data_IF_855671365064
#
_entry.id   IF_855671365064
#
_cell.length_a   1.000
_cell.length_b   1.000
_cell.length_c   1.000
_cell.angle_alpha   90.00
_cell.angle_beta   90.00
_cell.angle_gamma   90.00
#
_symmetry.space_group_name_H-M   'P 1'
#
loop_
_entity.id
_entity.type
_entity.pdbx_description
1 polymer ?
#
# COMPACT_ATOMS: atom_id res chain seq x y z
N UNK A 1 37.33 -37.29 -9.81
CA UNK A 1 37.39 -36.16 -10.11
C UNK A 1 36.35 -35.44 -9.54
N UNK A 2 36.79 -34.81 -8.78
CA UNK A 2 35.19 -33.96 -7.80
C UNK A 2 34.77 -32.92 -8.79
N UNK A 3 33.56 -33.00 -8.52
CA UNK A 3 32.62 -31.60 -8.49
C UNK A 3 32.39 -30.93 -7.27
N UNK A 4 32.45 -29.35 -7.42
CA UNK A 4 31.87 -28.58 -6.31
C UNK A 4 30.53 -29.10 -6.34
N UNK A 5 30.45 -28.70 -5.20
CA UNK A 5 29.05 -28.06 -4.59
C UNK A 5 28.80 -26.60 -4.40
N UNK A 6 28.45 -26.09 -5.46
CA UNK A 6 27.97 -25.30 -5.60
C UNK A 6 26.48 -24.89 -5.90
N UNK A 7 25.21 -24.34 -5.42
CA UNK A 7 24.56 -23.22 -5.37
C UNK A 7 22.98 -24.13 -5.77
N UNK A 8 22.36 -25.04 -4.74
CA UNK A 8 20.94 -25.59 -5.04
C UNK A 8 20.78 -25.51 -3.45
N UNK A 9 20.16 -24.66 -2.69
CA UNK A 9 19.20 -24.44 -1.59
C UNK A 9 18.48 -23.42 -1.19
N UNK A 10 17.47 -23.18 -2.17
CA UNK A 10 16.41 -21.95 -2.07
C UNK A 10 15.06 -22.33 -2.76
N UNK A 11 15.33 -23.67 -3.12
CA UNK A 11 13.36 -24.04 -3.98
C UNK A 11 12.78 -24.96 -3.03
N UNK A 12 13.70 -25.72 -2.38
CA UNK A 12 13.37 -26.65 -1.11
C UNK A 12 12.68 -25.93 -0.03
N UNK A 13 13.11 -24.55 0.66
CA UNK A 13 13.10 -23.96 1.54
C UNK A 13 11.71 -24.18 2.11
N UNK A 14 10.94 -22.72 0.57
CA UNK A 14 9.52 -22.94 0.54
C UNK A 14 8.52 -23.53 0.82
N UNK A 15 9.04 -25.59 0.13
CA UNK A 15 8.22 -26.46 0.36
C UNK A 15 8.07 -26.45 1.78
N UNK A 16 8.69 -26.94 2.58
CA UNK A 16 8.66 -26.93 4.07
C UNK A 16 7.82 -26.42 4.82
N UNK A 17 7.74 -25.13 4.39
CA UNK A 17 7.02 -24.27 5.28
C UNK A 17 5.37 -23.89 5.05
N UNK A 18 5.69 -24.87 4.01
CA UNK A 18 3.27 -24.99 3.88
C UNK A 18 2.92 -26.13 4.54
N UNK A 19 3.20 -26.96 5.08
CA UNK A 19 2.93 -28.10 6.21
C UNK A 19 2.18 -28.00 7.58
N UNK A 20 2.75 -26.99 8.07
CA UNK A 20 2.29 -26.40 9.21
C UNK A 20 1.27 -24.98 9.76
N UNK A 21 0.59 -24.89 8.27
CA UNK A 21 -0.35 -23.53 9.11
C UNK A 21 -0.08 -22.27 9.06
N UNK A 22 1.35 -22.06 9.23
CA UNK A 22 1.67 -20.72 10.03
C UNK A 22 2.52 -20.02 8.69
N UNK A 23 2.39 -20.67 7.37
CA UNK A 23 3.59 -20.60 6.40
C UNK A 23 2.92 -19.68 5.61
N UNK A 24 1.30 -19.58 5.39
CA UNK A 24 0.31 -18.62 4.47
C UNK A 24 0.13 -17.14 4.78
N UNK A 25 0.66 -16.79 5.83
CA UNK A 25 0.67 -15.15 6.59
C UNK A 25 1.60 -14.73 6.55
N UNK A 26 2.50 -15.59 6.93
CA UNK A 26 4.33 -14.76 7.00
C UNK A 26 4.73 -14.62 6.18
N UNK A 27 4.05 -15.40 4.44
CA UNK A 27 4.64 -15.46 2.99
C UNK A 27 4.37 -14.21 2.49
N UNK A 28 3.77 -13.14 3.31
CA UNK A 28 3.16 -11.61 2.38
C UNK A 28 3.70 -10.79 2.94
N UNK A 29 4.66 -11.36 4.48
CA UNK A 29 5.13 -9.88 5.13
C UNK A 29 6.70 -8.74 4.14
N UNK A 30 6.85 -8.02 5.10
CA UNK A 30 7.72 -7.16 4.60
C UNK A 30 8.85 -7.98 4.86
N UNK A 31 10.11 -8.05 4.23
CA UNK A 31 11.60 -8.67 4.57
C UNK A 31 12.20 -8.10 5.96
N UNK A 32 11.93 -6.94 5.78
CA UNK A 32 12.65 -6.06 7.08
C UNK A 32 11.67 -6.89 8.56
N UNK A 33 10.48 -6.73 7.94
CA UNK A 33 9.60 -7.32 9.41
C UNK A 33 10.02 -9.05 9.53
N UNK A 34 10.43 -9.67 8.72
CA UNK A 34 10.60 -11.20 8.92
C UNK A 34 11.71 -10.91 9.48
N UNK A 35 13.12 -10.00 9.49
CA UNK A 35 14.15 -9.96 9.77
C UNK A 35 14.07 -9.72 11.17
N UNK A 36 13.71 -8.62 11.60
CA UNK A 36 13.39 -8.21 12.68
C UNK A 36 12.79 -9.10 13.55
N UNK A 37 11.81 -10.10 13.54
CA UNK A 37 11.10 -11.00 14.14
C UNK A 37 11.84 -12.50 13.88
N UNK A 38 13.29 -12.72 13.01
CA UNK A 38 13.85 -13.42 13.22
C UNK A 38 15.29 -12.87 14.13
N UNK A 39 15.56 -12.01 14.29
CA UNK A 39 16.46 -11.38 14.85
C UNK A 39 16.30 -11.14 16.39
N UNK A 40 14.88 -10.94 16.60
CA UNK A 40 14.40 -11.08 17.99
C UNK A 40 14.08 -12.43 18.61
N UNK A 41 14.06 -13.29 18.07
CA UNK A 41 13.21 -14.74 18.34
C UNK A 41 12.13 -14.74 18.66
N UNK A 42 11.14 -13.61 18.01
CA UNK A 42 9.59 -13.36 18.43
C UNK A 42 8.94 -14.63 17.54
N UNK A 43 9.09 -15.55 16.88
CA UNK A 43 8.87 -16.63 16.26
C UNK A 43 9.76 -17.81 16.23
N UNK A 44 9.19 -19.19 16.93
CA UNK A 44 9.64 -20.42 17.18
C UNK A 44 9.83 -20.58 15.39
N UNK A 45 11.07 -21.87 15.10
CA UNK A 45 11.09 -22.36 13.87
C UNK A 45 11.33 -21.31 12.54
N UNK A 46 11.51 -20.49 12.87
CA UNK A 46 12.12 -18.95 12.11
C UNK A 46 13.96 -19.06 11.60
N UNK A 47 14.22 -19.59 10.34
CA UNK A 47 15.77 -19.25 10.65
C UNK A 47 16.62 -18.28 10.89
N UNK A 48 17.60 -18.00 11.34
CA UNK A 48 18.33 -17.02 11.75
C UNK A 48 19.67 -16.45 10.54
N UNK A 49 18.83 -16.69 9.05
CA UNK A 49 19.86 -15.60 8.43
C UNK A 49 18.62 -14.45 7.91
N UNK A 50 19.57 -13.86 7.17
CA UNK A 50 18.59 -12.26 6.32
C UNK A 50 18.17 -12.52 5.12
N UNK A 51 16.53 -12.40 4.99
CA UNK A 51 15.98 -12.22 4.14
C UNK A 51 16.48 -11.70 3.35
N UNK A 52 16.25 -11.77 1.53
CA UNK A 52 16.39 -10.87 0.86
C UNK A 52 15.35 -10.71 -0.03
N UNK A 53 15.38 -9.43 -1.27
CA UNK A 53 13.98 -9.50 -1.96
C UNK A 53 14.46 -9.72 -3.05
N UNK A 54 14.98 -11.12 -3.66
CA UNK A 54 15.78 -11.67 -4.40
C UNK A 54 14.33 -12.46 -5.34
N UNK A 55 13.53 -12.80 -4.63
CA UNK A 55 12.12 -13.24 -5.16
C UNK A 55 10.96 -12.74 -4.68
N UNK A 56 10.35 -11.71 -5.21
CA UNK A 56 9.41 -11.20 -4.52
C UNK A 56 8.22 -12.13 -5.28
N UNK A 57 6.83 -12.02 -4.60
CA UNK A 57 5.45 -12.38 -4.75
C UNK A 57 5.24 -11.48 -5.57
N UNK A 58 4.70 -12.08 -7.10
CA UNK A 58 4.06 -10.97 -7.82
C UNK A 58 2.91 -10.93 -7.71
N UNK A 59 1.96 -11.25 -6.52
CA UNK A 59 0.74 -10.89 -5.88
C UNK A 59 0.73 -10.04 -4.79
N UNK A 60 2.49 -9.60 -3.97
CA UNK A 60 2.48 -8.85 -3.18
C UNK A 60 3.09 -7.56 -3.63
N UNK A 61 3.65 -7.76 -4.86
CA UNK A 61 4.39 -6.60 -5.69
C UNK A 61 3.14 -5.99 -6.16
N UNK A 62 2.48 -6.98 -6.76
CA UNK A 62 1.09 -5.99 -7.64
C UNK A 62 0.04 -5.57 -5.90
N UNK A 63 -0.29 -6.19 -5.19
CA UNK A 63 -0.84 -5.58 -3.93
C UNK A 63 -0.36 -4.38 -2.89
N UNK A 64 0.84 -4.31 -2.75
CA UNK A 64 1.87 -3.11 -1.95
C UNK A 64 2.47 -2.32 -2.94
N UNK A 65 2.25 -2.07 -4.01
CA UNK A 65 2.36 -1.72 -4.63
C UNK A 65 1.96 0.32 -4.83
N UNK A 66 2.54 0.98 -4.46
CA UNK A 66 2.52 2.54 -4.34
C UNK A 66 2.38 2.83 -5.59
N UNK A 67 0.91 3.25 -5.88
CA UNK A 67 0.98 4.59 -6.95
C UNK A 67 2.04 5.82 -7.17
N UNK A 68 2.36 6.12 -8.17
CA UNK A 68 3.05 7.14 -8.50
C UNK A 68 2.73 8.29 -8.46
N UNK A 69 2.96 8.45 -6.96
CA UNK A 69 2.86 10.76 -6.98
C UNK A 69 1.72 11.35 -8.41
N UNK A 70 1.55 12.02 -8.12
CA UNK A 70 0.44 12.81 -9.21
C UNK A 70 1.90 14.23 -8.97
N UNK A 71 2.15 14.43 -9.98
CA UNK A 71 3.07 15.69 -10.16
C UNK A 71 2.42 17.05 -9.79
N UNK A 72 3.34 18.11 -9.07
CA UNK A 72 2.37 18.84 -8.66
C UNK A 72 2.21 20.04 -9.63
N UNK A 73 0.64 20.49 -9.46
CA UNK A 73 0.23 21.66 -10.81
C UNK A 73 0.83 22.85 -10.29
N UNK A 74 1.97 23.36 -10.95
CA UNK A 74 2.14 24.95 -10.65
C UNK A 74 1.69 25.87 -10.72
N UNK A 75 0.59 25.85 -12.01
CA UNK A 75 -0.49 27.16 -12.46
C UNK A 75 -1.62 26.79 -12.15
N UNK A 76 -2.37 27.54 -11.46
CA UNK A 76 -4.06 27.25 -11.61
C UNK A 76 -4.19 27.39 -12.98
N UNK A 77 -5.40 26.28 -13.53
CA UNK A 77 -5.57 26.36 -14.92
C UNK A 77 -6.46 27.22 -15.72
N UNK A 78 -7.27 28.01 -14.43
CA UNK A 78 -7.99 29.34 -14.79
C UNK A 78 -7.51 30.50 -14.43
N UNK A 79 -7.52 31.27 -15.77
CA UNK A 79 -7.07 32.47 -16.25
C UNK A 79 -8.10 33.61 -15.31
N UNK A 80 -9.15 33.45 -14.98
CA UNK A 80 -9.96 34.03 -14.71
C UNK A 80 -11.81 33.29 -13.52
N UNK A 81 -11.94 34.30 -12.49
CA UNK A 81 -12.51 34.04 -11.78
C UNK A 81 -14.23 32.84 -12.91
N UNK A 82 -14.79 32.01 -12.04
CA UNK A 82 -15.51 30.94 -12.23
C UNK A 82 -15.26 30.82 -14.10
N UNK A 83 -14.17 30.58 -14.11
CA UNK A 83 -13.90 29.99 -15.59
C UNK A 83 -13.83 28.29 -15.11
N UNK A 84 -13.39 27.82 -14.16
CA UNK A 84 -13.48 26.29 -13.78
C UNK A 84 -14.29 26.24 -12.04
N UNK A 85 -15.01 25.74 -12.50
CA UNK A 85 -15.85 25.33 -10.62
C UNK A 85 -15.68 23.69 -10.57
N UNK A 86 -15.11 23.37 -9.61
CA UNK A 86 -15.56 22.28 -8.78
C UNK A 86 -16.93 22.21 -7.91
N UNK A 87 -17.43 20.98 -8.02
CA UNK A 87 -19.16 20.92 -7.45
C UNK A 87 -19.04 19.69 -7.02
N UNK A 88 -18.78 19.06 -5.45
CA UNK A 88 -19.42 18.08 -5.05
C UNK A 88 -20.31 17.91 -3.56
N UNK A 89 -20.89 16.89 -3.92
CA UNK A 89 -22.61 16.45 -3.32
C UNK A 89 -22.12 15.73 -1.72
N UNK A 90 -21.52 16.14 -0.83
CA UNK A 90 -21.36 15.58 0.64
C UNK A 90 -22.66 14.89 1.14
N UNK A 91 -22.75 13.74 1.03
CA UNK A 91 -23.87 13.20 1.80
C UNK A 91 -23.66 11.95 1.75
N UNK A 92 -25.42 11.29 2.20
CA UNK A 92 -26.01 11.70 2.76
C UNK A 92 -25.23 11.38 4.59
N UNK A 93 -25.47 12.53 5.12
CA UNK A 93 -24.54 12.75 6.77
C UNK A 93 -25.95 11.79 7.61
N UNK A 94 -25.36 11.83 8.88
CA UNK A 94 -25.88 10.95 9.88
C UNK A 94 -26.56 11.95 10.76
N UNK A 95 -26.02 13.14 10.96
CA UNK A 95 -27.03 14.43 11.15
C UNK A 95 -27.79 15.14 10.54
N UNK A 96 -28.91 15.35 10.76
CA UNK A 96 -29.24 16.34 9.97
C UNK A 96 -28.96 17.91 10.34
N UNK A 97 -29.14 18.51 9.22
CA UNK A 97 -28.98 20.37 9.56
C UNK A 97 -30.19 20.66 9.91
N UNK A 98 -30.13 21.89 10.94
CA UNK A 98 -31.27 22.61 11.29
C UNK A 98 -32.47 22.54 10.68
N UNK A 99 -32.40 22.11 8.95
CA UNK A 99 -33.59 22.33 8.28
C UNK A 99 -33.81 21.20 7.92
N UNK A 100 -33.23 19.96 8.50
CA UNK A 100 -33.45 18.59 7.93
C UNK A 100 -33.10 17.97 6.70
N UNK A 101 -32.00 18.92 6.16
CA UNK A 101 -31.36 18.73 4.98
C UNK A 101 -29.69 17.63 5.88
N UNK A 102 -29.52 16.34 4.39
CA UNK A 102 -28.61 15.94 4.85
C UNK A 102 -27.47 15.83 3.87
N UNK A 103 -28.00 16.55 2.83
CA UNK A 103 -26.79 16.85 1.95
C UNK A 103 -26.14 18.06 2.01
N UNK A 104 -25.17 18.38 1.80
CA UNK A 104 -23.99 19.66 1.50
C UNK A 104 -23.67 20.02 -0.21
N UNK A 105 -24.22 20.61 -0.64
CA UNK A 105 -23.31 20.85 -1.94
C UNK A 105 -22.12 21.68 -1.88
N UNK A 106 -21.03 21.48 -2.42
CA UNK A 106 -19.75 22.71 -2.25
C UNK A 106 -19.24 22.73 -3.71
N UNK A 107 -19.50 23.64 -3.54
CA UNK A 107 -18.73 24.37 -4.94
C UNK A 107 -17.60 25.34 -4.32
N UNK A 108 -16.27 25.07 -5.61
CA UNK A 108 -15.13 25.68 -5.40
C UNK A 108 -14.71 26.58 -6.90
N UNK A 109 -14.14 27.70 -6.49
CA UNK A 109 -13.71 28.40 -8.18
C UNK A 109 -12.87 27.88 -7.75
N UNK A 110 -11.91 27.35 -9.30
CA UNK A 110 -10.39 27.09 -9.11
C UNK A 110 -9.36 28.37 -9.08
N UNK A 111 -10.14 29.81 -9.44
CA UNK A 111 -9.02 30.75 -9.94
C UNK A 111 -8.56 31.18 -8.30
N UNK A 112 -10.10 32.03 -7.62
CA UNK A 112 -10.07 32.51 -6.55
C UNK A 112 -9.95 31.66 -4.87
N UNK A 113 -10.56 30.46 -5.84
CA UNK A 113 -10.35 29.60 -4.05
C UNK A 113 -11.71 29.84 -3.63
N UNK A 114 -12.35 30.42 -3.51
CA UNK A 114 -13.57 30.84 -3.13
C UNK A 114 -14.89 29.46 -2.82
N UNK A 115 -15.13 29.16 -1.55
CA UNK A 115 -16.07 28.26 -1.40
C UNK A 115 -17.39 28.92 -0.88
N UNK A 116 -18.63 28.41 -1.83
CA UNK A 116 -19.65 28.50 -1.49
C UNK A 116 -20.02 26.63 -1.04
#
# INVERSE_FOLDING_TARGET
MKWPLHRQSASWLMHLLLSHGYGITLSHLNFDAINDLARNDLVAGLPKFKYHKEHLCPSCEQGKSKRASHPPKSVPNSRQRLHLLHMDLCGPMRIASINGKRYILVIMDDYSRYTW
#
